data_IF_562582941139
#
_entry.id   IF_562582941139
#
_cell.length_a   1.000
_cell.length_b   1.000
_cell.length_c   1.000
_cell.angle_alpha   90.00
_cell.angle_beta   90.00
_cell.angle_gamma   90.00
#
_symmetry.space_group_name_H-M   'P 1'
#
loop_
_entity.id
_entity.type
_entity.pdbx_description
1 polymer ?
#
# COMPACT_ATOMS: atom_id res chain seq x y z
N UNK A 1 24.63 1.59 -10.19
CA UNK A 1 26.28 2.77 -9.65
C UNK A 1 27.26 1.57 -9.69
N UNK A 2 27.07 0.22 -10.08
CA UNK A 2 28.26 -0.48 -10.47
C UNK A 2 28.52 -0.59 -11.17
N UNK A 3 28.34 0.17 -12.62
CA UNK A 3 28.01 -0.02 -14.01
C UNK A 3 29.46 1.13 -14.16
N UNK A 4 28.95 2.20 -13.32
CA UNK A 4 30.10 3.24 -13.61
C UNK A 4 31.65 2.83 -12.66
N UNK A 5 31.03 2.39 -11.56
CA UNK A 5 32.19 1.97 -10.64
C UNK A 5 33.14 0.91 -11.77
N UNK A 6 32.93 0.08 -12.34
CA UNK A 6 33.24 -0.89 -13.20
C UNK A 6 34.44 0.14 -14.53
N UNK A 7 33.41 0.81 -15.08
CA UNK A 7 34.00 1.56 -16.47
C UNK A 7 34.99 3.18 -15.88
N UNK A 8 34.98 3.16 -14.47
CA UNK A 8 35.70 4.20 -13.72
C UNK A 8 37.51 3.54 -13.77
N UNK A 9 37.07 2.35 -13.10
CA UNK A 9 38.26 1.36 -12.98
C UNK A 9 39.17 1.22 -14.14
N UNK A 10 38.68 1.02 -14.65
CA UNK A 10 39.14 0.69 -16.34
C UNK A 10 39.32 1.85 -17.34
N UNK A 11 38.59 3.19 -17.05
CA UNK A 11 39.22 4.55 -17.83
C UNK A 11 39.41 5.41 -17.16
N UNK A 12 38.82 5.45 -16.17
CA UNK A 12 39.38 6.96 -15.11
C UNK A 12 38.61 8.40 -15.92
N UNK A 13 37.83 7.61 -16.34
CA UNK A 13 37.41 9.27 -17.73
C UNK A 13 36.57 10.23 -16.72
N UNK A 14 36.59 11.18 -16.79
CA UNK A 14 35.64 12.42 -15.50
C UNK A 14 34.46 12.36 -16.03
N UNK A 15 33.94 11.80 -17.35
CA UNK A 15 32.70 11.63 -17.90
C UNK A 15 31.91 10.80 -16.46
N UNK A 16 32.32 9.91 -16.53
CA UNK A 16 31.51 8.51 -15.63
C UNK A 16 32.24 9.15 -14.29
N UNK A 17 32.78 9.67 -13.34
CA UNK A 17 32.58 10.28 -12.23
C UNK A 17 32.03 11.43 -11.92
N UNK A 18 30.97 12.07 -13.00
CA UNK A 18 30.12 13.10 -12.84
C UNK A 18 28.83 11.95 -12.91
N UNK A 19 28.46 11.12 -13.72
CA UNK A 19 27.01 10.64 -13.35
C UNK A 19 27.83 9.37 -12.27
N UNK A 20 28.53 8.85 -11.60
CA UNK A 20 28.32 8.16 -10.47
C UNK A 20 27.97 8.88 -9.48
N UNK A 21 28.35 10.89 -8.93
CA UNK A 21 28.30 11.69 -8.23
C UNK A 21 27.08 11.82 -8.36
N UNK A 22 26.30 12.29 -9.59
CA UNK A 22 24.86 12.26 -9.95
C UNK A 22 24.13 11.32 -9.55
N UNK A 23 24.17 9.90 -9.83
CA UNK A 23 23.54 8.82 -9.48
C UNK A 23 23.44 8.37 -7.56
N UNK A 24 24.66 9.11 -7.14
CA UNK A 24 24.94 9.09 -5.64
C UNK A 24 24.12 9.96 -4.63
N UNK A 25 23.93 11.33 -5.72
CA UNK A 25 22.82 12.03 -5.10
C UNK A 25 21.44 11.97 -5.21
N UNK A 26 21.07 11.60 -6.17
CA UNK A 26 19.86 10.78 -6.21
C UNK A 26 19.42 10.08 -5.39
N UNK A 27 20.27 8.58 -5.12
CA UNK A 27 20.39 8.10 -4.44
C UNK A 27 20.45 8.49 -3.05
N UNK A 28 20.31 9.51 -2.32
CA UNK A 28 20.72 10.07 -0.95
C UNK A 28 22.17 9.38 -0.41
N UNK A 29 23.11 8.53 -1.18
CA UNK A 29 24.03 8.48 -0.72
C UNK A 29 25.57 9.45 -0.54
N UNK A 30 25.00 10.81 0.07
CA UNK A 30 25.38 11.75 0.37
C UNK A 30 27.02 11.72 0.41
N UNK A 31 27.44 10.83 1.69
CA UNK A 31 29.17 10.63 1.76
C UNK A 31 29.97 10.40 0.67
N UNK A 32 28.99 9.60 -0.17
CA UNK A 32 29.97 8.62 -1.39
C UNK A 32 29.84 9.82 -2.68
N UNK A 33 28.97 10.78 -2.33
CA UNK A 33 28.89 11.48 -3.33
C UNK A 33 29.79 12.61 -3.31
N UNK A 34 29.73 13.15 -2.19
CA UNK A 34 31.03 14.13 -2.02
C UNK A 34 32.55 13.52 -2.15
N UNK A 35 32.76 12.46 -1.91
CA UNK A 35 33.62 11.59 -1.95
C UNK A 35 34.27 11.50 -3.31
N UNK A 36 33.23 10.85 -4.22
CA UNK A 36 33.21 11.25 -5.89
C UNK A 36 33.61 12.52 -6.80
N UNK A 37 32.53 13.26 -6.29
CA UNK A 37 32.81 15.22 -6.71
C UNK A 37 34.13 15.17 -5.66
N UNK A 38 35.06 15.33 -5.01
CA UNK A 38 35.75 15.28 -4.75
C UNK A 38 37.17 14.75 -5.65
N UNK A 39 37.07 13.66 -6.03
CA UNK A 39 37.72 12.58 -7.11
C UNK A 39 37.57 13.22 -8.32
N UNK A 40 36.30 13.43 -8.65
CA UNK A 40 36.32 14.44 -9.79
C UNK A 40 37.15 15.76 -10.28
N UNK A 41 36.77 16.26 -9.47
CA UNK A 41 37.66 17.49 -8.83
C UNK A 41 39.37 17.70 -9.19
N UNK A 42 39.54 16.54 -8.72
CA UNK A 42 40.70 16.14 -8.89
C UNK A 42 41.54 16.24 -10.47
N UNK A 43 40.89 15.71 -11.40
CA UNK A 43 40.93 15.37 -13.01
C UNK A 43 41.70 16.73 -13.04
N UNK A 44 42.12 16.41 -14.89
CA UNK A 44 42.60 17.42 -15.13
C UNK A 44 42.27 18.23 -16.16
N UNK A 45 40.67 17.61 -16.20
CA UNK A 45 39.43 18.30 -17.06
C UNK A 45 38.18 17.45 -16.44
N UNK A 46 37.40 18.08 -15.37
CA UNK A 46 36.64 17.59 -14.80
C UNK A 46 35.09 18.03 -15.66
N UNK A 47 34.74 17.12 -15.72
CA UNK A 47 33.40 17.12 -16.45
C UNK A 47 32.08 17.39 -15.64
N UNK A 48 30.68 17.51 -15.99
CA UNK A 48 30.70 18.82 -17.20
C UNK A 48 31.82 19.99 -17.02
N UNK A 49 32.10 20.57 -15.95
CA UNK A 49 33.28 21.72 -15.80
C UNK A 49 33.29 21.72 -14.00
N UNK A 50 34.55 22.17 -13.50
CA UNK A 50 35.00 22.55 -12.26
C UNK A 50 33.77 23.39 -11.56
N UNK A 51 33.35 24.16 -11.85
CA UNK A 51 31.93 25.25 -11.71
C UNK A 51 30.39 24.03 -11.44
N UNK A 52 29.99 23.22 -11.86
CA UNK A 52 29.23 22.77 -12.24
C UNK A 52 29.40 21.59 -10.60
N UNK A 53 30.72 21.35 -11.19
CA UNK A 53 30.88 19.95 -9.73
C UNK A 53 31.06 20.50 -8.28
N UNK A 54 31.59 21.75 -8.26
CA UNK A 54 31.52 22.76 -7.36
C UNK A 54 30.14 23.23 -6.55
N UNK A 55 29.27 23.78 -7.70
CA UNK A 55 27.67 23.62 -7.74
C UNK A 55 26.95 22.82 -6.57
N UNK A 56 27.40 21.57 -7.58
CA UNK A 56 26.69 19.71 -6.58
C UNK A 56 27.54 19.89 -5.33
N UNK A 57 28.74 20.01 -5.63
CA UNK A 57 29.02 20.07 -3.66
C UNK A 57 28.55 20.68 -2.85
N UNK A 58 28.35 22.36 -3.27
CA UNK A 58 27.94 23.37 -2.09
C UNK A 58 26.64 23.29 -1.67
N UNK A 59 25.80 22.62 -2.98
CA UNK A 59 24.63 22.42 -2.92
C UNK A 59 24.51 21.08 -1.59
N UNK A 60 25.55 20.07 -2.29
CA UNK A 60 25.07 18.63 -1.05
C UNK A 60 25.98 19.26 0.34
N UNK A 61 26.09 20.38 0.72
CA UNK A 61 26.88 20.98 1.68
C UNK A 61 25.98 22.01 2.77
N UNK A 62 24.49 22.07 1.90
CA UNK A 62 23.90 23.31 2.26
C UNK A 62 23.01 22.89 3.36
N UNK A 63 22.29 23.48 4.22
CA UNK A 63 21.48 23.17 5.12
C UNK A 63 20.28 22.98 4.59
N UNK A 64 19.71 22.97 3.20
CA UNK A 64 18.40 22.97 2.26
C UNK A 64 18.91 21.25 2.18
N UNK A 65 19.79 20.86 1.88
CA UNK A 65 20.26 19.60 1.53
C UNK A 65 19.83 18.67 2.85
N UNK A 66 20.16 18.73 4.03
CA UNK A 66 19.91 18.05 5.54
C UNK A 66 18.34 17.90 5.27
N UNK A 67 17.62 18.84 4.50
CA UNK A 67 16.11 18.66 4.45
C UNK A 67 15.77 18.07 3.79
N UNK A 68 16.56 17.76 2.56
CA UNK A 68 16.29 16.72 1.65
C UNK A 68 17.38 15.20 1.85
N UNK A 69 18.04 15.13 2.95
CA UNK A 69 18.59 14.07 3.18
C UNK A 69 17.77 12.95 3.76
N UNK A 70 17.06 11.97 2.74
CA UNK A 70 16.15 11.15 2.45
C UNK A 70 16.31 9.64 4.30
N UNK A 71 17.09 10.09 4.62
CA UNK A 71 17.38 8.80 5.72
C UNK A 71 16.95 8.78 7.44
N UNK A 72 16.50 10.19 7.61
CA UNK A 72 15.58 10.63 8.78
C UNK A 72 14.30 9.56 8.47
N UNK A 73 13.92 8.84 9.78
CA UNK A 73 12.97 8.00 9.81
C UNK A 73 11.84 9.40 10.28
N UNK A 74 10.75 9.76 9.94
CA UNK A 74 9.48 10.62 10.75
C UNK A 74 8.94 9.47 11.53
N UNK A 75 8.03 10.06 12.20
CA UNK A 75 7.05 9.32 12.48
C UNK A 75 5.56 10.39 11.99
N UNK A 76 4.55 9.32 10.97
CA UNK A 76 3.74 9.19 10.37
C UNK A 76 2.68 9.24 10.22
N UNK A 77 2.35 8.40 11.58
CA UNK A 77 1.51 8.26 12.05
C UNK A 77 0.92 8.03 13.79
N UNK A 78 0.44 8.00 14.55
CA UNK A 78 0.59 7.46 16.10
C UNK A 78 -0.48 7.64 16.69
N UNK A 79 -0.76 6.79 17.43
CA UNK A 79 -1.96 6.30 18.32
C UNK A 79 -1.70 6.32 19.86
N UNK A 80 -2.28 5.95 20.86
CA UNK A 80 -2.24 5.37 22.22
C UNK A 80 -3.58 4.98 22.68
N UNK A 81 -3.10 3.47 23.10
CA UNK A 81 -4.41 2.53 23.76
C UNK A 81 -3.05 1.55 24.29
N UNK A 82 -3.81 0.69 25.07
CA UNK A 82 -3.38 -0.39 25.98
C UNK A 82 -3.42 -1.97 24.95
N UNK A 83 -2.05 -2.58 24.85
CA UNK A 83 -1.88 -3.27 23.64
C UNK A 83 -0.88 -4.92 23.87
N UNK A 84 -0.51 -4.20 25.66
CA UNK A 84 -0.76 -5.64 26.29
C UNK A 84 -1.44 -6.24 27.16
N UNK A 85 -2.48 -5.54 27.14
CA UNK A 85 -3.89 -5.86 28.45
C UNK A 85 -2.94 -5.49 30.06
N UNK A 86 -2.25 -4.64 30.15
CA UNK A 86 -2.22 -4.98 31.52
C UNK A 86 -2.45 -3.23 32.05
N UNK A 87 -3.66 -3.00 31.52
CA UNK A 87 -3.90 -1.58 31.53
C UNK A 87 -3.33 -0.03 31.71
N UNK A 88 -1.83 -0.68 31.05
CA UNK A 88 -0.82 0.88 31.02
C UNK A 88 -1.07 1.35 29.82
N UNK A 89 -1.20 2.56 29.01
CA UNK A 89 -1.28 3.08 27.60
C UNK A 89 0.17 3.56 27.28
N UNK A 90 -0.03 1.89 26.15
CA UNK A 90 1.20 2.18 25.36
C UNK A 90 1.23 3.25 23.97
N UNK A 91 2.17 3.46 23.47
CA UNK A 91 2.05 4.47 21.99
C UNK A 91 2.67 3.43 20.59
N UNK A 92 1.79 3.40 19.43
CA UNK A 92 2.11 2.96 18.99
C UNK A 92 2.09 4.03 17.68
N UNK A 93 2.90 4.18 16.68
CA UNK A 93 3.60 4.60 15.77
C UNK A 93 3.75 4.14 13.98
N UNK A 94 3.64 4.85 13.51
CA UNK A 94 4.12 4.20 11.95
C UNK A 94 5.37 5.66 11.61
N UNK A 95 6.82 5.01 11.74
CA UNK A 95 7.93 5.36 11.36
C UNK A 95 8.03 4.94 9.55
N UNK A 96 8.49 6.38 8.80
CA UNK A 96 9.14 6.08 7.35
C UNK A 96 9.83 7.15 6.90
N UNK A 97 10.39 6.85 5.81
CA UNK A 97 11.63 7.83 4.89
C UNK A 97 10.69 8.21 4.34
N UNK A 98 10.67 9.84 3.84
CA UNK A 98 10.12 10.67 2.96
C UNK A 98 10.63 10.38 1.78
N UNK A 99 9.73 10.06 0.46
CA UNK A 99 10.59 10.54 -0.94
C UNK A 99 10.85 12.04 -1.18
N UNK A 100 12.25 12.37 -1.15
CA UNK A 100 12.15 13.60 -2.04
C UNK A 100 11.01 14.37 -3.11
N UNK A 101 10.55 15.52 -2.82
CA UNK A 101 9.45 15.91 -3.80
C UNK A 101 8.40 15.32 -3.90
N UNK A 102 8.06 14.03 -3.08
CA UNK A 102 6.70 13.26 -3.45
C UNK A 102 5.97 12.99 -2.32
N UNK A 103 5.09 12.98 -2.22
CA UNK A 103 3.61 12.14 -0.91
C UNK A 103 4.04 10.70 -0.93
N UNK A 104 4.90 10.26 -1.47
CA UNK A 104 5.36 8.71 -1.32
C UNK A 104 6.55 8.92 0.20
N UNK A 105 5.63 7.32 0.54
CA UNK A 105 6.58 7.12 1.72
C UNK A 105 7.64 5.25 1.54
N UNK A 106 8.47 5.32 2.34
CA UNK A 106 9.30 4.15 2.15
C UNK A 106 9.98 3.79 3.40
N UNK A 107 10.00 2.69 3.47
CA UNK A 107 10.23 1.92 5.36
C UNK A 107 9.18 1.93 5.82
N UNK A 108 8.20 2.00 5.50
CA UNK A 108 7.40 1.74 6.87
C UNK A 108 7.37 0.99 7.51
N UNK A 109 7.72 1.57 9.18
CA UNK A 109 7.88 0.35 10.33
C UNK A 109 6.87 0.70 11.10
N UNK A 110 6.15 -0.46 11.63
CA UNK A 110 5.06 -0.17 13.29
C UNK A 110 6.15 -0.72 14.10
N UNK A 111 5.94 0.64 15.34
CA UNK A 111 6.81 0.94 16.29
C UNK A 111 5.45 0.37 17.11
N UNK A 112 5.89 -0.13 18.58
CA UNK A 112 5.10 0.00 19.53
C UNK A 112 6.47 0.47 20.61
N UNK A 113 5.82 1.17 21.79
CA UNK A 113 6.49 1.92 23.30
C UNK A 113 5.64 1.34 23.92
N UNK A 114 6.25 0.50 24.55
CA UNK A 114 5.20 -0.29 25.72
C UNK A 114 5.31 1.09 27.10
N UNK A 115 4.23 1.30 27.79
CA UNK A 115 4.18 2.50 28.74
C UNK A 115 4.70 2.23 29.80
N UNK A 116 4.64 0.95 30.61
CA UNK A 116 5.30 0.73 31.72
C UNK A 116 6.84 0.60 31.55
N UNK A 117 7.14 -0.07 30.49
CA UNK A 117 8.80 -0.50 30.59
C UNK A 117 9.47 0.29 29.81
N UNK A 118 8.95 0.95 29.06
CA UNK A 118 9.47 2.25 27.57
C UNK A 118 10.35 1.32 26.46
N UNK A 119 10.32 -0.03 26.87
CA UNK A 119 10.63 -0.88 25.86
C UNK A 119 9.95 -0.77 24.26
N UNK A 120 10.76 -1.14 23.49
CA UNK A 120 10.60 -0.50 22.17
C UNK A 120 10.33 -1.65 20.82
N UNK A 121 8.98 -2.29 20.23
CA UNK A 121 9.29 -2.94 19.70
C UNK A 121 8.87 -2.75 18.00
N UNK A 122 9.94 -2.99 17.35
CA UNK A 122 9.66 -2.81 15.89
C UNK A 122 9.72 -3.78 15.19
N UNK A 123 8.13 -3.91 13.86
CA UNK A 123 7.41 -4.80 13.09
C UNK A 123 8.24 -3.79 11.93
N UNK A 124 8.62 -4.98 10.78
CA UNK A 124 8.94 -4.42 9.61
C UNK A 124 7.66 -4.93 8.68
N UNK A 125 6.91 -4.62 8.28
CA UNK A 125 5.77 -4.99 7.00
C UNK A 125 6.48 -5.39 5.52
N UNK A 126 6.07 -6.05 5.01
CA UNK A 126 6.58 -7.04 3.93
C UNK A 126 6.23 -5.98 2.65
N UNK A 127 5.39 -5.51 2.26
CA UNK A 127 4.86 -4.22 1.74
C UNK A 127 4.79 -2.93 2.49
N UNK A 128 5.95 -1.97 2.53
CA UNK A 128 5.88 -0.88 3.08
C UNK A 128 6.50 0.19 2.38
N UNK A 129 5.93 0.51 1.94
CA UNK A 129 5.90 1.84 1.07
C UNK A 129 4.81 2.30 0.10
N UNK A 130 4.40 3.26 0.16
CA UNK A 130 2.87 3.55 -0.32
C UNK A 130 2.74 5.47 -0.19
N UNK A 131 1.06 5.57 -0.27
CA UNK A 131 0.70 6.83 0.64
C UNK A 131 -0.08 6.54 1.93
N UNK A 132 -0.40 8.11 2.33
CA UNK A 132 -1.20 7.76 3.55
C UNK A 132 -1.29 6.70 4.57
N UNK A 133 -0.32 6.60 5.30
CA UNK A 133 0.18 5.50 6.41
C UNK A 133 -1.02 6.05 7.19
N UNK A 134 -1.80 4.84 7.43
CA UNK A 134 -2.80 4.82 8.49
C UNK A 134 -2.78 4.20 9.93
N UNK A 135 -2.95 4.39 11.22
CA UNK A 135 -3.19 3.47 12.01
C UNK A 135 -5.03 3.66 13.03
N UNK A 136 -5.30 2.27 13.21
CA UNK A 136 -6.01 2.44 13.80
C UNK A 136 -6.16 1.22 15.31
N UNK A 137 -6.87 1.91 16.73
CA UNK A 137 -6.80 1.12 17.43
C UNK A 137 -8.03 0.30 17.84
N UNK A 138 -8.18 -1.15 18.20
CA UNK A 138 -9.34 -1.41 18.81
C UNK A 138 -9.46 -2.99 18.88
N UNK A 139 -10.09 -3.56 20.02
CA UNK A 139 -10.35 -4.95 20.01
C UNK A 139 -11.09 -5.74 18.90
N UNK A 140 -10.31 -6.58 17.76
CA UNK A 140 -10.96 -7.46 16.75
C UNK A 140 -10.95 -8.39 17.09
N UNK A 141 -10.11 -9.06 18.35
CA UNK A 141 -9.92 -10.03 19.12
C UNK A 141 -10.99 -10.76 20.11
N UNK A 142 -11.39 -9.59 20.64
CA UNK A 142 -12.85 -9.93 21.30
C UNK A 142 -12.52 -9.99 22.87
N UNK A 143 -10.92 -9.56 23.60
CA UNK A 143 -10.14 -9.80 24.55
C UNK A 143 -10.18 -8.29 25.17
N UNK A 144 -10.75 -7.06 24.78
CA UNK A 144 -10.81 -6.34 25.49
C UNK A 144 -10.05 -5.33 25.73
N UNK A 145 -8.34 -5.78 24.73
CA UNK A 145 -7.37 -5.44 24.56
C UNK A 145 -6.63 -4.29 23.17
N UNK A 146 -6.66 -3.50 22.47
CA UNK A 146 -6.46 -2.82 21.87
C UNK A 146 -5.80 -3.53 20.64
N UNK A 147 -5.96 -3.95 19.48
CA UNK A 147 -5.20 -4.79 18.58
C UNK A 147 -4.90 -3.21 17.28
N UNK A 148 -4.24 -3.88 16.71
CA UNK A 148 -3.53 -2.78 16.13
C UNK A 148 -3.56 -2.72 14.07
N UNK A 149 -4.46 -1.62 13.59
CA UNK A 149 -4.45 -1.97 11.72
C UNK A 149 -3.44 -1.11 11.16
N UNK A 150 -3.01 -1.26 10.21
CA UNK A 150 -2.10 -0.60 9.68
C UNK A 150 -2.68 -0.54 7.92
N UNK A 151 -3.02 0.64 7.98
CA UNK A 151 -3.14 0.57 6.33
C UNK A 151 -2.38 1.75 5.30
N UNK A 152 -1.90 0.97 4.05
CA UNK A 152 -0.98 1.80 3.08
C UNK A 152 -1.41 1.97 2.13
N UNK A 153 -2.26 3.00 1.09
CA UNK A 153 -2.46 3.44 -0.09
C UNK A 153 -1.06 3.06 -0.98
N UNK A 154 -1.47 2.39 -2.09
CA UNK A 154 -0.44 1.83 -3.40
C UNK A 154 -0.24 3.00 -4.09
N UNK A 155 -1.52 3.85 -4.57
CA UNK A 155 -0.94 5.06 -5.34
C UNK A 155 -1.53 4.25 -6.84
N UNK A 156 -1.80 2.95 -6.92
CA UNK A 156 -2.47 2.36 -8.64
C UNK A 156 -3.75 3.32 -8.92
N UNK A 157 -4.20 3.17 -9.93
CA UNK A 157 -5.58 3.38 -10.66
C UNK A 157 -6.47 2.48 -10.15
N UNK A 158 -5.70 1.62 -9.39
CA UNK A 158 -7.50 0.22 -8.71
C UNK A 158 -7.59 1.22 -7.47
N UNK A 159 -7.09 1.84 -6.94
CA UNK A 159 -7.35 2.15 -5.62
C UNK A 159 -6.75 1.57 -4.14
N UNK A 160 -5.74 0.64 -4.52
CA UNK A 160 -5.68 -0.85 -3.54
C UNK A 160 -4.77 0.12 -2.42
N UNK A 161 -4.98 -0.92 -1.49
CA UNK A 161 -4.36 -0.80 0.06
C UNK A 161 -3.18 -1.78 0.51
N UNK A 162 -2.43 -1.88 0.99
CA UNK A 162 -1.54 -2.63 2.10
C UNK A 162 -2.19 -2.62 2.55
N UNK A 163 -2.69 -3.62 3.62
CA UNK A 163 -3.20 -3.48 5.38
C UNK A 163 -2.82 -4.54 5.85
N UNK A 164 -2.56 -4.64 7.25
CA UNK A 164 -2.13 -5.13 8.35
C UNK A 164 -2.78 -5.28 9.32
N UNK A 165 -3.04 -6.12 10.51
CA UNK A 165 -3.93 -6.36 11.80
C UNK A 165 -2.59 -7.06 12.72
N UNK A 166 -2.34 -6.52 13.93
CA UNK A 166 -1.49 -7.26 14.74
C UNK A 166 -2.33 -7.32 16.11
N UNK A 167 -2.12 -8.28 16.66
CA UNK A 167 -2.67 -8.06 18.09
C UNK A 167 -1.55 -8.76 18.60
N UNK A 168 -1.33 -8.30 19.82
CA UNK A 168 -0.44 -9.00 21.28
C UNK A 168 -1.25 -10.19 22.16
N UNK A 169 -0.70 -11.58 21.67
CA UNK A 169 -1.34 -12.74 22.32
C UNK A 169 -0.32 -13.57 22.83
N UNK A 170 -0.10 -14.37 24.02
CA UNK A 170 0.53 -14.97 24.94
C UNK A 170 1.72 -14.36 24.67
N UNK A 171 1.85 -13.16 25.47
CA UNK A 171 3.32 -12.48 25.37
C UNK A 171 4.07 -11.89 23.95
N UNK A 172 3.41 -12.25 23.08
CA UNK A 172 4.13 -12.06 21.75
C UNK A 172 3.09 -10.91 21.06
N UNK A 173 3.87 -10.21 20.03
CA UNK A 173 3.37 -9.24 19.04
C UNK A 173 3.12 -10.34 17.87
N UNK A 174 1.18 -10.59 16.94
CA UNK A 174 1.18 -11.63 16.01
C UNK A 174 0.93 -11.12 14.65
N UNK A 175 1.21 -11.05 13.96
CA UNK A 175 0.07 -10.63 12.44
C UNK A 175 -1.16 -11.28 12.56
N UNK A 176 -2.33 -11.22 12.80
CA UNK A 176 -3.32 -11.88 12.89
C UNK A 176 -4.28 -11.60 11.57
N UNK A 177 -3.99 -10.90 10.49
CA UNK A 177 -4.55 -10.05 8.85
C UNK A 177 -3.46 -9.59 8.51
N UNK A 178 -3.64 -10.06 6.86
CA UNK A 178 -2.57 -9.70 6.04
C UNK A 178 -3.00 -9.68 4.58
N UNK A 179 -3.06 -8.33 3.84
CA UNK A 179 -3.74 -8.09 2.64
C UNK A 179 -3.69 -9.25 1.46
N UNK A 180 -2.00 -9.59 1.66
CA UNK A 180 -1.81 -10.51 0.48
C UNK A 180 -2.52 -12.16 0.38
N UNK A 181 -3.18 -12.39 1.93
CA UNK A 181 -3.31 -13.89 2.42
C UNK A 181 -4.78 -13.99 1.42
N UNK A 182 -5.44 -12.61 1.96
CA UNK A 182 -6.93 -12.60 1.66
C UNK A 182 -7.00 -12.65 -0.07
N UNK A 183 -6.23 -11.59 -0.13
CA UNK A 183 -6.10 -11.28 -2.05
C UNK A 183 -6.14 -12.96 -2.35
N UNK A 184 -5.38 -13.73 -1.85
CA UNK A 184 -4.80 -14.58 -2.31
C UNK A 184 -5.93 -15.92 -2.15
N UNK A 185 -6.63 -15.98 -1.27
CA UNK A 185 -7.41 -16.60 -0.47
C UNK A 185 -8.95 -16.50 -1.35
N UNK A 186 -9.20 -15.28 -1.49
CA UNK A 186 -11.00 -14.88 -2.28
C UNK A 186 -10.34 -14.07 -3.32
N UNK A 187 -10.43 -14.85 -4.40
CA UNK A 187 -10.75 -14.80 -6.07
C UNK A 187 -11.84 -15.31 -6.60
N UNK A 188 -12.08 -14.58 -7.77
CA UNK A 188 -13.15 -14.30 -8.59
C UNK A 188 -13.03 -14.39 -10.15
N UNK A 189 -13.95 -14.98 -10.75
CA UNK A 189 -14.13 -15.20 -12.05
C UNK A 189 -15.28 -14.03 -12.17
N UNK A 190 -15.32 -13.12 -13.06
CA UNK A 190 -16.13 -11.70 -13.37
C UNK A 190 -16.29 -12.46 -15.07
N UNK A 191 -17.42 -12.22 -15.57
CA UNK A 191 -18.03 -12.91 -17.06
C UNK A 191 -19.17 -12.19 -17.67
N UNK A 192 -19.12 -11.18 -18.68
CA UNK A 192 -20.50 -10.73 -19.42
C UNK A 192 -21.38 -11.93 -19.96
N UNK A 193 -22.43 -11.82 -19.80
CA UNK A 193 -23.61 -12.71 -20.07
C UNK A 193 -24.62 -12.24 -20.85
N UNK A 194 -25.21 -12.73 -21.97
CA UNK A 194 -26.72 -12.50 -21.99
C UNK A 194 -27.73 -11.78 -21.55
N UNK A 195 -28.66 -10.69 -22.18
CA UNK A 195 -29.87 -10.16 -21.15
C UNK A 195 -29.34 -8.84 -20.20
N UNK A 196 -27.84 -7.92 -21.20
CA UNK A 196 -27.60 -6.59 -20.10
C UNK A 196 -27.00 -7.39 -18.36
N UNK A 197 -26.20 -8.90 -18.65
CA UNK A 197 -25.95 -9.06 -16.71
C UNK A 197 -24.64 -9.07 -16.93
N UNK A 198 -23.29 -9.37 -15.91
CA UNK A 198 -21.99 -9.73 -15.78
C UNK A 198 -22.46 -11.00 -14.52
N UNK A 199 -22.09 -12.08 -14.49
CA UNK A 199 -21.63 -12.93 -13.59
C UNK A 199 -20.44 -12.34 -12.68
N UNK A 200 -20.61 -12.92 -11.18
CA UNK A 200 -19.21 -12.39 -10.45
C UNK A 200 -19.41 -13.77 -9.54
N UNK A 201 -18.50 -15.01 -9.59
CA UNK A 201 -18.16 -15.88 -9.02
C UNK A 201 -17.02 -16.30 -7.67
N UNK A 202 -17.28 -15.78 -7.00
CA UNK A 202 -16.45 -16.50 -5.92
C UNK A 202 -16.00 -17.91 -5.35
N UNK A 203 -14.82 -18.29 -5.85
CA UNK A 203 -14.10 -19.04 -6.38
C UNK A 203 -13.93 -19.86 -4.76
N UNK A 204 -13.53 -19.36 -3.66
CA UNK A 204 -13.31 -19.99 -2.42
C UNK A 204 -14.69 -20.22 -1.83
N UNK A 205 -15.86 -19.44 -1.95
CA UNK A 205 -17.08 -19.59 -1.14
C UNK A 205 -17.79 -20.11 -1.78
N UNK A 206 -17.96 -20.71 -3.29
CA UNK A 206 -18.71 -20.94 -4.30
C UNK A 206 -20.09 -20.72 -4.33
N UNK A 207 -19.88 -19.34 -4.70
CA UNK A 207 -21.46 -18.28 -4.28
C UNK A 207 -21.02 -17.60 -5.63
N UNK A 208 -22.06 -17.77 -7.02
CA UNK A 208 -22.82 -16.66 -7.75
C UNK A 208 -23.15 -15.49 -7.38
N UNK A 209 -22.80 -14.12 -8.13
CA UNK A 209 -23.76 -12.93 -7.98
C UNK A 209 -24.05 -12.54 -9.46
N UNK A 210 -25.30 -12.17 -9.62
CA UNK A 210 -25.49 -11.76 -11.32
C UNK A 210 -26.03 -10.28 -10.95
N UNK A 211 -25.20 -9.48 -11.50
CA UNK A 211 -25.18 -8.40 -11.86
C UNK A 211 -26.33 -7.63 -13.42
N UNK A 212 -27.12 -6.70 -12.87
CA UNK A 212 -27.74 -6.32 -13.90
C UNK A 212 -27.02 -4.89 -14.14
N UNK A 213 -26.88 -4.72 -15.88
CA UNK A 213 -25.90 -3.87 -15.95
C UNK A 213 -26.93 -2.70 -16.60
N UNK A 214 -28.19 -2.78 -16.79
CA UNK A 214 -29.23 -1.68 -17.39
C UNK A 214 -28.58 -0.36 -16.78
N UNK A 215 -28.50 -0.27 -15.54
CA UNK A 215 -28.34 0.83 -15.06
C UNK A 215 -27.28 1.52 -15.62
N UNK A 216 -25.71 0.67 -16.35
CA UNK A 216 -25.42 1.79 -17.24
C UNK A 216 -25.68 2.55 -19.03
N UNK A 217 -27.04 2.30 -19.18
CA UNK A 217 -27.30 3.18 -20.16
C UNK A 217 -27.52 2.14 -21.00
N UNK A 218 -27.94 2.84 -22.50
CA UNK A 218 -28.32 2.72 -23.97
C UNK A 218 -26.77 2.77 -24.57
N UNK A 219 -25.92 3.93 -24.43
CA UNK A 219 -24.79 4.12 -25.10
C UNK A 219 -24.02 2.93 -24.71
N UNK A 220 -23.40 2.60 -23.31
CA UNK A 220 -22.61 1.57 -23.08
C UNK A 220 -23.16 0.16 -23.27
N UNK A 221 -24.28 -0.22 -23.36
CA UNK A 221 -24.67 -1.78 -23.75
C UNK A 221 -24.84 -2.24 -25.04
N UNK A 222 -25.32 -0.90 -25.78
CA UNK A 222 -25.31 -0.72 -27.92
C UNK A 222 -23.85 -1.22 -27.76
N UNK A 223 -22.59 -0.69 -27.23
CA UNK A 223 -21.69 -1.19 -27.81
C UNK A 223 -21.29 -2.64 -27.63
N UNK A 224 -21.88 -3.01 -26.47
CA UNK A 224 -21.84 -4.81 -25.88
C UNK A 224 -22.44 -6.15 -26.04
N UNK A 225 -23.69 -5.39 -26.73
CA UNK A 225 -25.04 -6.53 -26.86
C UNK A 225 -25.52 -6.12 -27.74
N UNK A 226 -26.36 -6.95 -28.72
CA UNK A 226 -27.17 -6.94 -30.08
C UNK A 226 -28.56 -6.16 -29.44
N UNK A 227 -29.31 -5.73 -30.05
CA UNK A 227 -30.49 -5.19 -29.71
C UNK A 227 -31.69 -6.30 -28.86
N UNK A 228 -31.34 -7.23 -29.05
CA UNK A 228 -31.90 -8.91 -28.79
C UNK A 228 -31.15 -8.92 -27.28
N UNK A 229 -30.53 -8.26 -26.44
CA UNK A 229 -29.74 -8.44 -25.29
C UNK A 229 -28.80 -9.68 -25.49
N UNK A 230 -28.20 -9.98 -26.63
CA UNK A 230 -27.69 -11.36 -26.75
C UNK A 230 -25.89 -10.49 -27.00
N UNK A 231 -24.68 -11.26 -26.32
CA UNK A 231 -23.39 -10.73 -26.11
C UNK A 231 -22.98 -10.87 -27.24
N UNK A 232 -22.56 -9.84 -27.89
CA UNK A 232 -21.63 -9.77 -29.24
C UNK A 232 -20.52 -10.56 -29.29
N UNK A 233 -19.74 -10.79 -28.37
CA UNK A 233 -18.50 -11.69 -27.90
C UNK A 233 -18.01 -11.49 -26.37
N UNK A 234 -17.55 -12.88 -26.25
CA UNK A 234 -17.18 -13.18 -25.03
C UNK A 234 -16.46 -12.37 -24.24
N UNK A 235 -17.02 -11.37 -23.38
CA UNK A 235 -16.27 -10.05 -22.07
C UNK A 235 -15.79 -10.74 -21.09
N UNK A 236 -14.69 -10.78 -20.46
CA UNK A 236 -14.03 -10.71 -18.93
C UNK A 236 -13.83 -9.70 -18.39
N UNK A 237 -14.21 -9.34 -16.60
CA UNK A 237 -13.80 -8.35 -16.32
C UNK A 237 -12.71 -9.44 -15.50
N UNK A 238 -12.33 -8.57 -13.97
CA UNK A 238 -11.75 -8.59 -12.76
C UNK A 238 -12.50 -8.35 -11.63
N UNK A 239 -11.89 -9.02 -10.28
CA UNK A 239 -12.07 -8.58 -8.98
C UNK A 239 -10.57 -7.93 -8.90
N UNK A 240 -10.57 -6.48 -8.33
CA UNK A 240 -9.26 -6.09 -8.28
C UNK A 240 -8.75 -6.62 -6.73
N UNK A 241 -7.59 -6.67 -6.18
CA UNK A 241 -7.11 -6.32 -4.76
C UNK A 241 -7.98 -5.70 -4.20
N UNK A 242 -7.84 -6.36 -2.66
CA UNK A 242 -8.00 -5.22 -1.31
C UNK A 242 -8.35 -3.27 -2.00
N UNK A 243 -9.29 -2.90 -1.94
CA UNK A 243 -9.08 -1.42 -2.08
C UNK A 243 -9.61 -0.32 -0.83
N UNK A 244 -10.48 -1.36 0.47
CA UNK A 244 -10.46 -0.91 1.81
C UNK A 244 -10.72 -2.03 2.65
N UNK A 245 -10.44 -1.57 4.20
CA UNK A 245 -10.91 -2.93 5.00
C UNK A 245 -11.03 -1.83 6.45
N UNK A 246 -12.18 -2.12 6.69
CA UNK A 246 -12.92 -0.89 7.19
C UNK A 246 -12.86 -1.74 8.64
N UNK A 247 -12.60 -0.86 10.10
CA UNK A 247 -12.93 -2.12 11.63
C UNK A 247 -14.34 -1.20 11.64
N UNK A 248 -15.50 -2.14 11.59
CA UNK A 248 -17.12 -2.23 11.59
C UNK A 248 -17.44 -2.93 12.77
N UNK A 249 -18.13 -2.35 14.19
CA UNK A 249 -18.64 -2.64 15.26
C UNK A 249 -20.57 -2.89 14.78
N UNK A 250 -20.75 -4.24 14.33
CA UNK A 250 -21.87 -4.28 13.76
C UNK A 250 -22.77 -4.34 14.65
N UNK A 251 -22.57 -4.91 15.66
CA UNK A 251 -23.59 -5.40 16.56
C UNK A 251 -23.51 -4.23 18.45
N UNK A 252 -22.35 -3.52 18.24
CA UNK A 252 -22.14 -2.74 19.26
C UNK A 252 -21.99 -3.28 20.66
N UNK A 253 -20.68 -4.41 20.14
CA UNK A 253 -20.48 -5.17 21.80
C UNK A 253 -18.91 -4.75 21.84
N UNK A 254 -18.53 -3.51 21.23
CA UNK A 254 -17.18 -3.25 21.82
C UNK A 254 -16.10 -4.53 20.56
N UNK A 255 -16.31 -5.03 20.02
CA UNK A 255 -15.44 -6.07 18.99
C UNK A 255 -15.66 -5.65 17.43
N UNK A 256 -14.66 -5.12 16.85
CA UNK A 256 -14.78 -4.90 15.48
C UNK A 256 -14.72 -6.06 14.92
N UNK A 257 -15.32 -5.81 13.44
CA UNK A 257 -15.15 -7.12 12.35
C UNK A 257 -14.76 -6.23 11.19
N UNK A 258 -14.04 -6.53 10.21
CA UNK A 258 -13.28 -6.33 8.99
C UNK A 258 -14.34 -6.07 8.03
N UNK A 259 -14.93 -5.10 7.51
CA UNK A 259 -15.87 -5.02 5.97
C UNK A 259 -14.98 -4.38 4.64
N UNK A 260 -14.48 -5.86 3.99
CA UNK A 260 -13.40 -5.67 2.91
C UNK A 260 -13.92 -5.48 1.60
N UNK A 261 -13.45 -4.73 0.98
CA UNK A 261 -13.78 -3.96 -0.16
C UNK A 261 -13.00 -4.24 -1.11
N UNK A 262 -13.58 -5.35 -2.54
CA UNK A 262 -12.70 -5.36 -3.53
C UNK A 262 -13.63 -4.82 -5.00
N UNK A 263 -13.32 -4.23 -5.62
CA UNK A 263 -13.90 -3.42 -6.77
C UNK A 263 -14.21 -4.76 -7.90
N UNK A 264 -15.03 -4.39 -8.60
CA UNK A 264 -15.23 -5.41 -9.65
C UNK A 264 -15.34 -4.35 -11.05
N UNK A 265 -13.96 -4.77 -12.06
CA UNK A 265 -13.82 -4.25 -13.39
C UNK A 265 -14.56 -4.99 -14.26
N UNK A 266 -15.19 -3.94 -14.84
CA UNK A 266 -15.15 -4.65 -16.68
C UNK A 266 -14.31 -5.00 -17.50
N UNK A 267 -14.82 -3.72 -18.62
CA UNK A 267 -13.91 -4.10 -19.78
C UNK A 267 -12.37 -3.39 -19.90
N UNK A 268 -12.71 -2.59 -18.91
CA UNK A 268 -11.01 -2.07 -18.70
C UNK A 268 -11.36 -1.14 -16.98
N UNK A 269 -10.09 -0.90 -16.04
CA UNK A 269 -9.78 -0.97 -15.01
C UNK A 269 -11.55 0.48 -14.51
N UNK A 270 -11.00 1.35 -14.68
CA UNK A 270 -12.14 2.61 -15.14
C UNK A 270 -13.32 2.48 -14.64
N UNK A 271 -13.78 0.98 -15.63
CA UNK A 271 -15.85 0.12 -16.00
C UNK A 271 -15.50 -0.56 -14.84
N UNK A 272 -16.27 0.06 -13.70
CA UNK A 272 -16.79 -0.18 -12.51
C UNK A 272 -17.71 -0.55 -12.72
N UNK A 273 -18.29 -2.04 -11.73
CA UNK A 273 -19.44 -2.91 -12.36
C UNK A 273 -19.77 -2.46 -10.61
N UNK A 274 -19.30 -2.80 -9.54
CA UNK A 274 -19.71 -2.14 -8.45
C UNK A 274 -18.96 -2.81 -7.52
N UNK A 275 -18.68 -3.35 -6.16
CA UNK A 275 -17.70 -3.64 -5.83
C UNK A 275 -18.16 -5.23 -4.63
N UNK A 276 -17.10 -6.11 -4.70
CA UNK A 276 -17.39 -7.46 -3.64
C UNK A 276 -16.93 -6.41 -2.28
N UNK A 277 -18.02 -7.09 -1.37
CA UNK A 277 -18.01 -6.96 -0.10
C UNK A 277 -18.07 -7.75 0.96
N UNK A 278 -16.75 -7.76 1.39
CA UNK A 278 -16.70 -9.33 2.65
C UNK A 278 -16.41 -8.92 4.08
N UNK A 279 -17.42 -8.88 4.93
CA UNK A 279 -17.22 -9.10 5.94
C UNK A 279 -16.31 -10.30 6.79
N UNK A 280 -15.61 -10.02 7.52
CA UNK A 280 -14.51 -11.01 8.20
C UNK A 280 -14.83 -10.47 9.59
N UNK A 281 -15.10 -11.61 10.97
CA UNK A 281 -15.59 -11.93 12.70
C UNK A 281 -14.18 -12.83 12.76
N UNK A 282 -13.47 -11.97 13.60
CA UNK A 282 -12.68 -12.97 14.38
C UNK A 282 -13.71 -14.23 15.26
N UNK A 283 -12.81 -15.78 15.01
CA UNK A 283 -13.32 -17.07 15.76
C UNK A 283 -12.81 -17.22 16.66
N UNK A 284 -11.36 -16.66 16.69
CA UNK A 284 -10.66 -17.68 18.15
C UNK A 284 -9.37 -17.80 17.94
N UNK A 285 -9.32 -17.87 16.08
CA UNK A 285 -7.91 -18.82 16.06
C UNK A 285 -7.47 -17.96 14.18
N UNK A 286 -8.92 -16.96 14.03
CA UNK A 286 -8.48 -16.24 12.97
C UNK A 286 -9.84 -15.55 12.54
N UNK A 287 -9.76 -14.41 11.69
CA UNK A 287 -10.60 -14.59 10.60
C UNK A 287 -11.35 -14.85 9.48
N UNK A 288 -12.64 -15.10 9.88
CA UNK A 288 -13.68 -16.16 9.24
C UNK A 288 -15.03 -15.27 8.34
N UNK A 289 -15.22 -15.68 6.92
CA UNK A 289 -16.27 -14.55 6.44
C UNK A 289 -16.98 -14.58 7.29
N UNK A 290 -18.15 -13.61 7.81
CA UNK A 290 -19.45 -13.84 8.10
C UNK A 290 -20.53 -13.90 7.11
N UNK A 291 -20.11 -12.84 6.18
CA UNK A 291 -21.25 -12.95 5.08
C UNK A 291 -20.41 -12.15 4.16
N UNK A 292 -20.65 -12.30 2.54
CA UNK A 292 -20.25 -11.46 1.02
C UNK A 292 -21.75 -11.04 0.95
N UNK A 293 -21.29 -10.34 0.21
CA UNK A 293 -22.20 -9.41 -0.75
C UNK A 293 -21.58 -8.36 -2.06
N UNK A 294 -22.37 -8.30 -2.97
CA UNK A 294 -22.11 -7.12 -4.25
C UNK A 294 -22.84 -6.12 -3.82
N UNK A 295 -22.23 -4.68 -4.08
CA UNK A 295 -22.99 -3.32 -4.50
C UNK A 295 -22.57 -3.18 -5.45
N UNK A 296 -23.68 -2.37 -6.19
CA UNK A 296 -23.89 -1.78 -7.16
C UNK A 296 -24.00 -0.51 -7.34
N UNK A 297 -23.48 -0.24 -8.41
CA UNK A 297 -23.99 1.56 -8.23
C UNK A 297 -25.19 1.71 -8.59
N UNK A 298 -25.98 3.07 -8.19
CA UNK A 298 -27.33 3.28 -8.58
C UNK A 298 -27.27 3.76 -10.21
N UNK A 299 -28.57 3.88 -10.87
CA UNK A 299 -28.61 4.51 -12.28
C UNK A 299 -29.70 5.41 -12.24
N UNK A 300 -29.71 6.56 -13.08
CA UNK A 300 -30.73 7.07 -13.93
C UNK A 300 -32.09 6.70 -14.03
N UNK A 301 -33.28 7.24 -13.48
CA UNK A 301 -34.44 6.83 -13.55
C UNK A 301 -35.23 6.85 -15.67
#
# INVERSE_FOLDING_TARGET
MDFYRAIIQETNDPYYWYYLADAQVRAGYRSEALHTISKALSLPTPYPSKQALLNMQAWLQSPSYRETNSNEKTIVAAKQGDIDGDGIIDKVFLTANKTPDSPFWQNITLVVQNGRTNQYIQIPLKENSGYNPTLFLGDFTGNKVDDIQVVIDTGGSAGTVYTYIFSFMNGEMREIFNFEKFNETYQYDVNYENDYKANVISRNLKIKYILDLTYKGKDYLSEIYHENGQLKEPIQGWVNPLSGLYPIDFNRDGTYELDAYQRIAGRYNADGLGFVETVLKWNGQGFGVDRQNVAVFGGEI
#
